data_IF_352198847557
#
_entry.id   IF_352198847557
#
_cell.length_a   1.000
_cell.length_b   1.000
_cell.length_c   1.000
_cell.angle_alpha   90.00
_cell.angle_beta   90.00
_cell.angle_gamma   90.00
#
_symmetry.space_group_name_H-M   'P 1'
#
loop_
_entity.id
_entity.type
_entity.pdbx_description
1 polymer ?
#
# COMPACT_ATOMS: atom_id res chain seq x y z
N UNK A 1 3.29 7.98 24.42
CA UNK A 1 4.26 7.49 22.92
C UNK A 1 5.62 7.30 23.46
N UNK A 2 6.54 5.86 23.09
CA UNK A 2 7.87 5.94 23.93
C UNK A 2 8.39 6.74 22.31
N UNK A 3 9.59 6.73 22.39
CA UNK A 3 10.73 7.84 21.47
C UNK A 3 10.77 6.85 20.40
N UNK A 4 10.60 6.02 20.14
CA UNK A 4 10.73 5.20 18.99
C UNK A 4 9.83 5.36 17.90
N UNK A 5 8.08 4.96 18.55
CA UNK A 5 7.12 5.22 18.01
C UNK A 5 7.24 6.54 17.68
N UNK A 6 7.31 7.83 18.06
CA UNK A 6 7.46 8.77 17.82
C UNK A 6 8.21 9.07 16.13
N UNK A 7 9.42 8.44 16.20
CA UNK A 7 10.59 8.42 15.21
C UNK A 7 9.91 7.90 13.85
N UNK A 8 9.39 6.68 14.13
CA UNK A 8 8.56 5.72 13.47
C UNK A 8 7.44 6.44 12.50
N UNK A 9 6.71 6.76 13.42
CA UNK A 9 5.33 7.70 13.05
C UNK A 9 5.95 8.89 11.70
N UNK A 10 6.55 9.72 12.53
CA UNK A 10 7.76 10.46 12.10
C UNK A 10 8.28 10.41 10.46
N UNK A 11 9.15 9.20 10.48
CA UNK A 11 9.53 8.91 9.25
C UNK A 11 9.18 7.97 8.59
N UNK A 12 7.84 7.94 8.67
CA UNK A 12 6.84 7.26 8.10
C UNK A 12 6.15 7.89 6.72
N UNK A 13 5.60 9.38 7.65
CA UNK A 13 4.45 10.12 7.19
C UNK A 13 5.87 11.00 5.91
N UNK A 14 6.79 11.38 7.06
CA UNK A 14 7.89 12.29 5.84
C UNK A 14 8.49 11.32 4.63
N UNK A 15 9.06 10.17 4.67
CA UNK A 15 9.23 9.48 3.58
C UNK A 15 7.94 9.31 2.36
N UNK A 16 6.59 9.12 3.30
CA UNK A 16 5.11 9.20 2.45
C UNK A 16 5.22 10.49 1.60
N UNK A 17 5.06 11.71 2.16
CA UNK A 17 5.03 12.80 1.82
C UNK A 17 6.28 12.73 0.53
N UNK A 18 7.90 12.62 0.51
CA UNK A 18 8.27 12.38 -0.17
C UNK A 18 8.05 12.10 -1.33
N UNK A 19 8.11 10.77 -1.33
CA UNK A 19 7.15 10.04 -2.68
C UNK A 19 5.93 10.67 -3.29
N UNK A 20 5.24 11.33 -2.67
CA UNK A 20 4.38 11.98 -2.71
C UNK A 20 4.05 13.00 -3.90
N UNK A 21 5.46 14.15 -3.07
CA UNK A 21 5.80 15.05 -4.03
C UNK A 21 6.78 14.49 -5.28
N UNK A 22 7.26 13.55 -5.20
CA UNK A 22 7.65 13.23 -6.61
C UNK A 22 6.96 12.68 -7.06
N UNK A 23 5.82 12.72 -7.27
CA UNK A 23 4.26 11.98 -8.10
C UNK A 23 4.32 13.20 -8.80
N UNK A 24 5.01 13.58 -10.28
CA UNK A 24 4.79 14.54 -11.58
C UNK A 24 3.17 14.10 -12.05
N UNK A 25 2.02 14.51 -11.16
CA UNK A 25 1.09 14.32 -11.55
C UNK A 25 0.43 15.48 -10.84
N UNK A 26 -1.24 14.73 -10.89
CA UNK A 26 -2.54 15.62 -9.93
C UNK A 26 -2.68 15.22 -8.21
N UNK A 27 -2.97 16.21 -8.33
CA UNK A 27 -3.10 15.93 -6.69
C UNK A 27 -3.77 14.89 -5.95
N UNK A 28 -4.47 14.43 -6.81
CA UNK A 28 -5.26 12.95 -6.53
C UNK A 28 -4.11 12.36 -6.56
N UNK A 29 -3.44 12.14 -7.48
CA UNK A 29 -2.31 10.98 -7.48
C UNK A 29 -1.11 11.14 -6.57
N UNK A 30 -0.91 12.64 -6.10
CA UNK A 30 -0.03 12.39 -5.13
C UNK A 30 -0.60 12.17 -3.41
N UNK A 31 -1.87 12.45 -3.07
CA UNK A 31 -2.21 11.89 -2.44
C UNK A 31 -2.74 9.91 -2.13
N UNK A 32 -2.97 9.61 -3.27
CA UNK A 32 -2.61 8.27 -3.59
C UNK A 32 -1.61 7.82 -3.34
N UNK A 33 -0.62 8.28 -4.46
CA UNK A 33 1.14 7.92 -3.69
C UNK A 33 1.38 8.03 -2.34
N UNK A 34 0.84 8.82 -1.37
CA UNK A 34 0.86 9.16 -0.32
C UNK A 34 0.59 8.05 0.49
N UNK A 35 -0.98 7.74 0.67
CA UNK A 35 -1.77 6.45 0.64
C UNK A 35 -1.10 5.41 0.69
N UNK A 36 -0.63 5.08 -0.61
CA UNK A 36 -0.40 3.72 -1.26
C UNK A 36 1.28 3.19 -0.60
N UNK A 37 2.25 4.55 0.01
CA UNK A 37 3.08 4.59 0.29
C UNK A 37 2.92 4.24 2.11
N UNK A 38 1.90 4.71 2.54
CA UNK A 38 1.91 4.63 3.96
C UNK A 38 1.49 3.16 4.31
N UNK A 39 0.48 2.82 3.26
CA UNK A 39 0.10 1.38 3.45
C UNK A 39 1.16 0.10 3.26
N UNK A 40 2.00 0.63 2.32
CA UNK A 40 3.25 -0.53 2.35
C UNK A 40 3.78 -0.43 3.52
N UNK A 41 4.63 0.47 4.33
CA UNK A 41 4.93 0.64 5.40
C UNK A 41 3.98 -0.25 6.25
N UNK A 42 2.97 -0.12 6.26
CA UNK A 42 2.13 -1.01 7.50
C UNK A 42 2.03 -2.19 6.71
N UNK A 43 2.33 -2.62 5.61
CA UNK A 43 1.63 -4.00 5.53
C UNK A 43 3.64 -4.84 5.35
N UNK A 44 4.35 -4.02 5.50
CA UNK A 44 5.40 -4.52 5.23
C UNK A 44 5.68 -5.03 7.31
N UNK A 45 5.38 -4.00 7.89
CA UNK A 45 5.05 -4.37 8.96
C UNK A 45 4.74 -5.49 9.51
N UNK A 46 3.54 -5.73 9.01
CA UNK A 46 2.29 -6.56 9.46
C UNK A 46 3.12 -7.83 8.86
N UNK A 47 3.49 -8.19 7.84
CA UNK A 47 4.36 -9.32 7.02
C UNK A 47 5.58 -9.98 8.19
N UNK A 48 6.54 -8.21 8.76
CA UNK A 48 7.46 -8.90 9.73
C UNK A 48 6.43 -9.21 10.84
N UNK A 49 6.07 -9.13 11.28
CA UNK A 49 5.28 -9.44 12.22
C UNK A 49 4.47 -11.13 12.42
N UNK A 50 4.51 -11.17 11.06
CA UNK A 50 3.55 -12.42 10.64
C UNK A 50 4.92 -13.61 10.74
N UNK A 51 6.11 -13.18 10.18
CA UNK A 51 7.26 -13.71 9.89
C UNK A 51 7.98 -14.13 11.20
N UNK A 52 7.67 -13.18 12.02
CA UNK A 52 8.36 -13.47 13.66
C UNK A 52 7.36 -13.95 14.76
N UNK A 53 6.19 -14.68 13.88
CA UNK A 53 5.37 -15.03 14.98
C UNK A 53 4.83 -14.09 16.01
N UNK A 54 4.57 -12.76 15.64
CA UNK A 54 4.31 -11.69 16.81
C UNK A 54 3.09 -11.08 16.62
N UNK A 55 1.81 -11.12 17.53
CA UNK A 55 0.56 -10.07 17.00
C UNK A 55 1.22 -8.45 17.03
N UNK A 56 1.80 -8.09 16.07
CA UNK A 56 1.87 -6.76 16.15
C UNK A 56 0.82 -5.95 16.22
N UNK A 57 -0.69 -6.47 15.35
CA UNK A 57 -1.92 -5.25 14.83
C UNK A 57 -2.45 -6.36 15.63
N UNK A 58 -3.61 -6.13 15.89
CA UNK A 58 -5.41 -7.03 16.30
C UNK A 58 -6.18 -7.14 15.08
N UNK A 59 -6.66 -8.14 15.29
CA UNK A 59 -7.51 -8.62 13.96
C UNK A 59 -8.33 -7.97 12.93
N UNK A 60 -8.90 -6.84 13.64
CA UNK A 60 -9.65 -5.86 12.90
C UNK A 60 -8.16 -5.10 11.96
N UNK A 61 -7.38 -4.57 12.73
CA UNK A 61 -6.23 -3.57 12.30
C UNK A 61 -5.68 -4.68 10.90
N UNK A 62 -5.31 -5.97 11.51
CA UNK A 62 -4.32 -6.37 9.96
C UNK A 62 -5.31 -6.90 8.90
N UNK A 63 -6.84 -6.75 9.30
CA UNK A 63 -7.92 -7.37 8.07
C UNK A 63 -7.88 -5.75 7.17
N UNK A 64 -7.72 -4.93 7.78
CA UNK A 64 -8.01 -3.29 7.22
C UNK A 64 -6.66 -3.23 6.52
N UNK A 65 -5.52 -3.42 6.84
CA UNK A 65 -3.99 -3.35 6.05
C UNK A 65 -4.13 -4.43 5.20
N UNK A 66 -4.62 -5.50 5.07
CA UNK A 66 -4.30 -6.93 4.38
C UNK A 66 -5.44 -6.09 3.18
N UNK A 67 -6.80 -5.40 3.43
CA UNK A 67 -7.98 -5.20 2.22
C UNK A 67 -7.21 -4.02 1.72
N UNK A 68 -7.08 -2.91 2.73
CA UNK A 68 -6.39 -1.32 1.81
C UNK A 68 -5.44 -1.72 0.62
N UNK A 69 -4.38 -2.55 0.80
CA UNK A 69 -3.23 -2.94 -0.23
C UNK A 69 -3.93 -3.32 -1.79
N UNK A 70 -4.64 -4.63 -1.65
CA UNK A 70 -5.79 -4.54 -3.19
C UNK A 70 -6.34 -3.53 -3.64
N UNK A 71 -6.68 -2.97 -2.15
CA UNK A 71 -8.17 -1.93 -2.83
C UNK A 71 -7.67 -0.62 -3.70
N UNK A 72 -5.96 -0.45 -2.99
CA UNK A 72 -5.38 0.88 -3.49
C UNK A 72 -4.68 0.75 -5.15
N UNK A 73 -4.40 -0.55 -5.40
CA UNK A 73 -4.29 -1.18 -6.59
C UNK A 73 -4.91 -1.69 -7.56
N UNK A 74 -6.42 -1.33 -7.12
CA UNK A 74 -7.35 -0.93 -8.43
C UNK A 74 -7.83 0.70 -8.21
N UNK A 75 -7.69 1.21 -6.95
CA UNK A 75 -7.96 2.40 -7.30
C UNK A 75 -7.07 3.27 -8.05
N UNK A 76 -5.43 3.19 -8.17
CA UNK A 76 -4.73 3.92 -8.83
C UNK A 76 -4.44 4.08 -10.39
N UNK A 77 -5.06 2.56 -10.62
CA UNK A 77 -4.87 2.36 -12.43
C UNK A 77 -6.25 2.60 -12.96
N UNK A 78 -7.41 3.04 -11.82
CA UNK A 78 -8.72 2.97 -12.41
C UNK A 78 -8.62 4.43 -12.84
N UNK A 79 -8.27 5.40 -11.49
CA UNK A 79 -7.93 6.64 -11.64
C UNK A 79 -7.30 7.15 -12.80
N UNK A 80 -5.78 6.52 -13.38
CA UNK A 80 -5.27 6.81 -14.11
C UNK A 80 -5.74 6.26 -15.22
N UNK A 81 -7.05 5.91 -15.45
CA UNK A 81 -7.09 5.24 -16.90
C UNK A 81 -8.11 6.35 -17.32
N UNK A 82 -8.77 6.73 -16.28
CA UNK A 82 -9.96 7.51 -16.24
C UNK A 82 -9.18 9.46 -16.57
N UNK A 83 -8.13 10.02 -15.71
CA UNK A 83 -7.76 11.06 -16.38
C UNK A 83 -6.91 10.72 -17.48
N UNK A 84 -5.96 9.65 -17.69
CA UNK A 84 -5.16 9.64 -19.11
C UNK A 84 -6.27 9.08 -20.00
N UNK A 85 -7.28 8.81 -19.97
CA UNK A 85 -8.47 8.55 -20.99
C UNK A 85 -8.05 8.75 -22.67
N UNK A 86 -7.32 9.80 -22.89
CA UNK A 86 -7.07 10.55 -24.05
C UNK A 86 -5.62 10.01 -24.28
N UNK A 87 -4.75 8.79 -23.61
CA UNK A 87 -3.61 8.70 -23.63
C UNK A 87 -3.81 7.16 -23.83
N UNK A 88 -3.04 6.52 -25.12
CA UNK A 88 -2.92 5.33 -25.14
C UNK A 88 -2.28 4.53 -24.00
N UNK A 89 -2.88 3.52 -22.94
CA UNK A 89 -1.72 3.22 -21.88
C UNK A 89 -0.82 2.39 -22.32
N UNK A 90 0.32 1.97 -21.95
CA UNK A 90 1.45 0.70 -22.45
C UNK A 90 0.92 -0.80 -21.95
N UNK A 91 1.34 -1.49 -22.81
CA UNK A 91 0.51 -2.89 -22.63
C UNK A 91 1.28 -3.28 -21.01
N UNK A 92 3.02 -2.77 -21.06
CA UNK A 92 3.41 -3.36 -19.40
C UNK A 92 3.06 -2.41 -18.59
N UNK A 93 2.15 -1.49 -18.37
CA UNK A 93 1.64 -0.90 -17.38
C UNK A 93 0.29 -1.81 -16.79
N UNK A 94 -0.62 -2.56 -17.57
CA UNK A 94 -1.67 -3.63 -17.60
C UNK A 94 -1.03 -4.82 -17.50
N UNK A 95 0.05 -5.20 -17.41
CA UNK A 95 0.82 -6.78 -17.14
C UNK A 95 1.61 -6.42 -15.82
N UNK A 96 1.84 -5.40 -15.36
CA UNK A 96 2.58 -5.16 -14.20
C UNK A 96 2.09 -4.65 -12.86
N UNK A 97 0.73 -3.77 -13.47
CA UNK A 97 -0.63 -3.74 -12.49
C UNK A 97 -1.46 -5.33 -12.12
N UNK A 98 -1.73 -6.33 -13.23
CA UNK A 98 -2.14 -7.60 -12.54
C UNK A 98 -1.32 -8.40 -11.72
N UNK A 99 -0.12 -8.18 -12.36
CA UNK A 99 0.57 -9.26 -11.36
C UNK A 99 0.83 -8.54 -10.23
N UNK A 100 0.98 -7.53 -9.64
CA UNK A 100 1.08 -6.43 -8.42
C UNK A 100 -0.41 -7.11 -7.23
N UNK A 101 -1.38 -6.79 -8.32
CA UNK A 101 -2.90 -7.36 -7.58
C UNK A 101 -2.78 -8.49 -7.40
N UNK A 102 -2.22 -9.67 -8.07
CA UNK A 102 -2.25 -11.37 -8.10
C UNK A 102 -1.81 -11.24 -6.36
N UNK A 103 -0.32 -10.24 -6.56
CA UNK A 103 0.63 -10.48 -5.48
C UNK A 103 -0.06 -10.01 -4.45
N UNK A 104 -0.94 -8.74 -4.63
CA UNK A 104 -1.66 -8.22 -3.13
C UNK A 104 -2.32 -9.60 -2.33
N UNK A 105 -3.12 -10.00 -3.43
CA UNK A 105 -4.10 -11.28 -2.80
C UNK A 105 -3.72 -12.26 -2.32
N UNK A 106 -2.03 -12.75 -2.81
CA UNK A 106 -1.28 -13.90 -1.92
C UNK A 106 -0.74 -13.15 -0.52
N UNK A 107 -0.34 -11.54 -0.40
CA UNK A 107 0.26 -11.36 0.84
C UNK A 107 -1.11 -11.09 1.46
N UNK A 108 -2.50 -10.48 1.01
CA UNK A 108 -3.46 -10.55 1.88
C UNK A 108 -4.12 -12.17 2.94
N UNK A 109 -4.01 -12.90 1.88
CA UNK A 109 -3.74 -14.57 2.16
C UNK A 109 -3.13 -14.95 2.84
N UNK A 110 -1.72 -14.85 3.06
CA UNK A 110 -0.65 -15.08 4.25
C UNK A 110 -1.18 -14.35 5.74
N UNK A 111 -1.36 -13.06 5.39
CA UNK A 111 -1.16 -12.32 6.76
C UNK A 111 -3.14 -12.46 7.67
N UNK A 112 -4.24 -12.87 6.75
CA UNK A 112 -5.15 -13.84 7.04
C UNK A 112 -5.52 -15.23 7.34
N UNK A 113 -4.32 -16.08 7.03
CA UNK A 113 -4.43 -16.92 7.07
C UNK A 113 -3.64 -17.99 8.36
N UNK A 114 -2.60 -16.87 8.93
CA UNK A 114 -2.10 -17.17 9.72
C UNK A 114 -2.28 -17.17 11.62
N UNK A 115 -3.45 -16.88 11.77
CA UNK A 115 -4.00 -16.90 12.78
C UNK A 115 -5.83 -17.91 13.08
N UNK A 116 -5.21 -19.18 12.91
CA UNK A 116 -5.78 -20.24 13.18
C UNK A 116 -5.40 -21.03 14.86
#
# INVERSE_FOLDING_TARGET
MNKSGFIFILLSLMLSISTALEINGTLVEQILGFVSQLVTFLLLIALFGAWQEKQLFSQNRLKLIAYSYPALLLIVPFYQYFEYSEQTMPWSYIYMQTLEFLFSLIIASILLKGKK
#
